data_IF_757819703707
#
_entry.id   IF_757819703707
#
_cell.length_a   1.000
_cell.length_b   1.000
_cell.length_c   1.000
_cell.angle_alpha   90.00
_cell.angle_beta   90.00
_cell.angle_gamma   90.00
#
_symmetry.space_group_name_H-M   'P 1'
#
loop_
_entity.id
_entity.type
_entity.pdbx_description
1 polymer ?
#
# COMPACT_ATOMS: atom_id res chain seq x y z
N UNK A 1 -26.31 -18.37 -21.90
CA UNK A 1 -26.97 -17.75 -21.07
C UNK A 1 -25.62 -16.99 -20.40
N UNK A 2 -24.37 -17.85 -19.73
CA UNK A 2 -23.40 -17.42 -19.38
C UNK A 2 -22.27 -15.97 -19.79
N UNK A 3 -22.46 -16.05 -21.14
CA UNK A 3 -21.84 -14.40 -21.80
C UNK A 3 -22.82 -13.25 -21.29
N UNK A 4 -23.63 -13.51 -21.26
CA UNK A 4 -24.59 -12.39 -20.77
C UNK A 4 -24.21 -11.78 -19.36
N UNK A 5 -23.85 -12.62 -18.19
CA UNK A 5 -23.31 -11.70 -16.88
C UNK A 5 -21.64 -12.20 -16.56
N UNK A 6 -21.28 -12.74 -17.78
CA UNK A 6 -19.80 -12.05 -17.83
C UNK A 6 -19.50 -11.20 -18.42
N UNK A 7 -20.38 -10.79 -19.64
CA UNK A 7 -20.24 -9.07 -20.16
C UNK A 7 -19.64 -8.06 -19.05
N UNK A 8 -20.67 -7.71 -18.08
CA UNK A 8 -20.20 -6.84 -17.23
C UNK A 8 -19.18 -6.72 -16.37
N UNK A 9 -19.01 -7.97 -15.98
CA UNK A 9 -18.13 -8.47 -15.09
C UNK A 9 -16.48 -8.18 -15.78
N UNK A 10 -16.27 -8.47 -17.09
CA UNK A 10 -15.12 -8.59 -18.03
C UNK A 10 -15.17 -7.24 -18.32
N UNK A 11 -16.02 -6.22 -18.60
CA UNK A 11 -15.75 -4.55 -18.94
C UNK A 11 -15.78 -4.27 -17.80
N UNK A 12 -16.09 -4.16 -16.12
CA UNK A 12 -15.50 -4.05 -15.06
C UNK A 12 -14.03 -4.26 -14.89
N UNK A 13 -13.86 -5.38 -14.87
CA UNK A 13 -12.30 -5.93 -14.65
C UNK A 13 -11.12 -5.25 -15.81
N UNK A 14 -11.74 -4.60 -17.20
CA UNK A 14 -11.00 -3.95 -18.13
C UNK A 14 -11.12 -2.26 -17.73
N UNK A 15 -11.77 -1.99 -16.80
CA UNK A 15 -11.67 -0.01 -15.78
C UNK A 15 -10.47 -0.26 -14.75
N UNK A 16 -9.64 0.33 -15.49
CA UNK A 16 -8.51 0.77 -14.33
C UNK A 16 -9.00 1.49 -12.86
N UNK A 17 -10.00 2.32 -13.15
CA UNK A 17 -10.90 2.57 -12.33
C UNK A 17 -11.71 1.44 -11.09
N UNK A 18 -12.09 0.69 -11.95
CA UNK A 18 -12.70 -0.73 -10.95
C UNK A 18 -12.24 -0.76 -10.22
N UNK A 19 -11.23 -1.11 -9.77
CA UNK A 19 -10.07 -1.69 -8.20
C UNK A 19 -9.94 -0.48 -7.47
N UNK A 20 -10.21 0.76 -7.96
CA UNK A 20 -10.06 1.69 -6.54
C UNK A 20 -11.52 1.99 -6.34
N UNK A 21 -12.66 1.95 -7.03
CA UNK A 21 -14.04 1.74 -6.77
C UNK A 21 -14.03 0.91 -5.99
N UNK A 22 -13.59 -0.53 -6.12
CA UNK A 22 -14.05 -1.39 -4.66
C UNK A 22 -12.92 -1.24 -3.92
N UNK A 23 -12.09 -0.62 -3.58
CA UNK A 23 -11.26 -0.32 -2.52
C UNK A 23 -12.01 0.97 -1.75
N UNK A 24 -12.37 1.87 -2.32
CA UNK A 24 -13.27 2.56 -1.44
C UNK A 24 -14.64 2.06 -1.41
N UNK A 25 -15.45 1.10 -1.72
CA UNK A 25 -16.69 0.44 -1.36
C UNK A 25 -16.08 -0.31 -0.31
N UNK A 26 -14.94 -1.02 -0.30
CA UNK A 26 -14.24 -1.94 0.79
C UNK A 26 -13.91 -0.76 2.20
N UNK A 27 -13.44 -0.16 1.74
CA UNK A 27 -13.49 1.07 3.33
C UNK A 27 -14.30 1.87 3.91
N UNK A 28 -15.04 1.99 3.05
CA UNK A 28 -16.62 2.74 3.45
C UNK A 28 -17.45 1.47 4.13
N UNK A 29 -17.44 -0.18 3.97
CA UNK A 29 -18.35 -1.11 4.78
C UNK A 29 -16.97 -1.43 5.55
N UNK A 30 -15.72 -1.08 5.98
CA UNK A 30 -14.86 -1.32 6.96
C UNK A 30 -15.17 0.05 8.17
N UNK A 31 -15.42 0.84 7.32
CA UNK A 31 -15.74 1.80 8.67
C UNK A 31 -17.37 2.04 9.11
N UNK A 32 -18.13 1.86 8.44
CA UNK A 32 -19.48 1.03 8.68
C UNK A 32 -19.55 0.14 9.69
N UNK A 33 -18.37 -0.74 9.52
CA UNK A 33 -18.75 -1.95 10.35
C UNK A 33 -18.30 -1.83 11.74
N UNK A 34 -17.09 -0.67 11.87
CA UNK A 34 -15.97 -0.23 12.85
C UNK A 34 -17.36 0.14 13.57
N UNK A 35 -17.86 1.21 13.35
CA UNK A 35 -18.96 2.36 13.68
C UNK A 35 -20.27 1.82 14.74
N UNK A 36 -20.54 0.33 14.04
CA UNK A 36 -21.58 -0.53 14.01
C UNK A 36 -21.60 -1.50 15.66
N UNK A 37 -22.86 -1.75 16.21
CA UNK A 37 -22.69 -2.70 16.99
C UNK A 37 -21.89 -4.17 17.08
N UNK A 38 -21.29 -4.23 15.53
CA UNK A 38 -21.24 -5.33 15.05
C UNK A 38 -18.93 -5.13 15.53
N UNK A 39 -18.72 -3.95 16.30
CA UNK A 39 -17.50 -3.15 15.99
C UNK A 39 -16.92 -4.39 17.43
N UNK A 40 -17.48 -5.11 18.24
CA UNK A 40 -16.55 -5.43 19.32
C UNK A 40 -16.19 -6.78 18.17
N UNK A 41 -17.26 -7.35 17.93
CA UNK A 41 -17.29 -8.70 17.05
C UNK A 41 -16.33 -8.45 16.28
N UNK A 42 -16.04 -8.06 15.44
CA UNK A 42 -15.37 -7.83 14.47
C UNK A 42 -13.78 -7.34 14.69
N UNK A 43 -13.48 -6.23 15.82
CA UNK A 43 -12.06 -6.56 16.45
C UNK A 43 -11.61 -7.94 17.27
N UNK A 44 -12.67 -8.35 17.97
CA UNK A 44 -12.51 -9.50 18.66
C UNK A 44 -11.97 -11.06 17.72
N UNK A 45 -12.70 -10.81 16.39
CA UNK A 45 -12.11 -11.92 14.73
C UNK A 45 -10.83 -11.74 14.56
N UNK A 46 -10.52 -10.18 14.50
CA UNK A 46 -9.11 -9.84 13.74
C UNK A 46 -8.37 -10.25 14.94
N UNK A 47 -8.27 -9.88 16.14
CA UNK A 47 -7.29 -9.98 17.02
C UNK A 47 -7.27 -11.35 17.76
N UNK A 48 -7.86 -12.17 16.74
CA UNK A 48 -7.76 -13.88 17.77
C UNK A 48 -6.28 -14.01 17.38
N UNK A 49 -6.02 -14.96 18.35
CA UNK A 49 -4.25 -15.38 17.74
C UNK A 49 -4.34 -16.98 17.41
N UNK A 50 -3.78 -17.28 16.33
CA UNK A 50 -3.83 -18.34 16.11
C UNK A 50 -2.30 -18.88 16.29
N UNK A 51 -2.01 -19.85 17.07
CA UNK A 51 -0.44 -20.23 16.80
C UNK A 51 -0.39 -21.29 16.15
N UNK A 52 0.63 -21.06 15.07
CA UNK A 52 1.24 -21.88 14.41
C UNK A 52 2.61 -22.90 15.02
N UNK A 53 2.46 -23.77 15.17
CA UNK A 53 3.83 -24.32 15.71
C UNK A 53 3.49 -25.00 16.98
N UNK A 54 4.25 -25.29 17.87
CA UNK A 54 4.60 -26.09 19.60
C UNK A 54 4.98 -24.56 20.09
N UNK A 55 4.69 -24.98 21.55
CA UNK A 55 4.57 -24.28 22.49
C UNK A 55 6.27 -23.32 22.56
N UNK A 56 7.16 -24.29 22.34
CA UNK A 56 8.53 -23.70 22.13
C UNK A 56 8.76 -23.68 20.82
N UNK A 57 8.65 -23.21 19.93
CA UNK A 57 9.08 -22.81 18.36
C UNK A 57 7.92 -22.94 17.82
N UNK A 58 7.14 -21.52 17.94
CA UNK A 58 5.70 -20.95 17.01
C UNK A 58 5.38 -19.89 16.92
N UNK A 59 4.52 -19.09 15.51
CA UNK A 59 4.20 -18.30 14.81
C UNK A 59 3.01 -17.75 15.85
N UNK A 60 3.16 -17.48 17.11
CA UNK A 60 1.77 -16.59 18.00
C UNK A 60 1.22 -15.50 17.11
N UNK A 61 0.38 -15.42 16.12
CA UNK A 61 0.29 -14.09 15.28
C UNK A 61 -1.18 -13.89 15.54
N UNK A 62 -2.19 -12.47 15.83
CA UNK A 62 -3.35 -12.06 15.04
C UNK A 62 -4.07 -12.46 13.81
N UNK A 63 -5.19 -12.92 13.70
CA UNK A 63 -5.66 -13.07 11.78
C UNK A 63 -5.12 -11.81 11.40
N UNK A 64 -5.32 -10.68 12.23
CA UNK A 64 -4.73 -9.11 11.76
C UNK A 64 -3.76 -9.57 11.25
N UNK A 65 -2.32 -9.46 12.13
CA UNK A 65 -1.21 -10.04 11.39
C UNK A 65 -0.89 -10.89 10.66
N UNK A 66 -1.58 -11.76 10.04
CA UNK A 66 -1.94 -12.86 9.32
C UNK A 66 -2.06 -12.42 8.47
N UNK A 67 -3.23 -11.72 8.05
CA UNK A 67 -3.56 -10.90 6.88
C UNK A 67 -3.18 -10.09 6.28
N UNK A 68 -2.72 -9.05 7.22
CA UNK A 68 -1.59 -8.09 6.58
C UNK A 68 0.03 -8.65 5.77
N UNK A 69 0.30 -9.59 6.42
CA UNK A 69 2.03 -10.06 6.37
C UNK A 69 1.73 -11.16 5.08
N UNK A 70 0.46 -11.61 5.06
CA UNK A 70 0.43 -12.30 3.45
C UNK A 70 -0.19 -11.57 2.55
N UNK A 71 -1.00 -10.34 3.03
CA UNK A 71 -1.62 -9.76 1.75
C UNK A 71 -0.63 -8.71 1.07
N UNK A 72 0.39 -8.12 2.09
CA UNK A 72 1.42 -7.10 1.65
C UNK A 72 2.79 -7.88 0.81
N UNK A 73 3.01 -9.22 1.73
CA UNK A 73 3.77 -9.84 0.73
C UNK A 73 3.56 -10.66 -0.88
N UNK A 74 1.75 -10.52 -0.71
CA UNK A 74 1.35 -10.39 -2.46
C UNK A 74 1.43 -9.04 -3.12
N UNK A 75 1.44 -8.03 -2.33
CA UNK A 75 1.29 -6.96 -3.12
C UNK A 75 2.45 -6.12 -3.57
N UNK A 76 3.64 -6.13 -2.59
CA UNK A 76 5.09 -6.11 -3.28
C UNK A 76 5.99 -7.46 -3.90
N UNK A 77 5.14 -8.50 -3.86
CA UNK A 77 5.86 -8.98 -4.92
C UNK A 77 5.32 -8.85 -6.78
N UNK A 78 4.27 -8.32 -6.61
CA UNK A 78 3.53 -7.48 -7.81
C UNK A 78 4.22 -6.32 -7.98
N UNK A 79 4.42 -5.41 -7.24
CA UNK A 79 5.17 -4.32 -7.22
C UNK A 79 7.01 -4.54 -7.74
N UNK A 80 7.52 -5.26 -6.52
CA UNK A 80 8.64 -5.49 -7.13
C UNK A 80 8.71 -6.29 -8.66
N UNK A 81 7.99 -6.84 -9.34
CA UNK A 81 8.02 -7.40 -10.86
C UNK A 81 8.15 -6.44 -11.48
N UNK A 82 6.74 -5.16 -11.06
CA UNK A 82 6.63 -3.83 -11.79
C UNK A 82 7.70 -3.28 -11.96
N UNK A 83 8.14 -2.88 -10.60
CA UNK A 83 9.87 -1.91 -10.35
C UNK A 83 10.72 -2.59 -11.45
N UNK A 84 10.75 -3.98 -12.15
CA UNK A 84 11.50 -4.13 -12.55
C UNK A 84 11.48 -4.62 -13.96
N UNK A 85 10.08 -4.24 -14.13
CA UNK A 85 9.69 -4.51 -15.33
C UNK A 85 10.11 -2.64 -16.14
N UNK A 86 9.56 -1.41 -14.69
CA UNK A 86 9.78 -0.15 -15.47
C UNK A 86 11.46 0.25 -15.53
N UNK A 87 12.66 -0.98 -14.76
CA UNK A 87 14.22 -0.74 -15.08
C UNK A 87 14.39 -0.93 -16.26
N UNK A 88 13.86 -2.37 -16.92
CA UNK A 88 14.64 -2.18 -18.27
C UNK A 88 13.80 -1.70 -19.08
N UNK A 89 12.45 -1.81 -19.34
CA UNK A 89 11.95 -1.25 -20.68
C UNK A 89 11.09 -0.09 -20.42
N UNK A 90 11.00 0.10 -19.26
CA UNK A 90 9.72 1.63 -18.42
C UNK A 90 10.48 3.29 -18.95
N UNK A 91 9.83 3.95 -17.88
CA UNK A 91 10.69 5.20 -18.09
C UNK A 91 11.77 5.17 -16.95
N UNK A 92 11.95 4.37 -15.93
CA UNK A 92 13.09 4.18 -15.11
C UNK A 92 14.38 3.99 -15.85
N UNK A 93 13.59 3.10 -17.60
CA UNK A 93 15.19 2.69 -17.91
C UNK A 93 16.15 3.69 -18.61
N UNK A 94 16.12 4.59 -18.40
CA UNK A 94 16.86 5.81 -19.03
C UNK A 94 17.13 6.83 -18.15
N UNK A 95 17.93 7.17 -17.31
CA UNK A 95 18.38 7.87 -16.10
C UNK A 95 18.27 8.95 -15.86
N UNK A 96 18.01 9.66 -17.14
CA UNK A 96 17.41 11.36 -17.85
C UNK A 96 15.98 11.01 -17.35
N UNK A 97 15.06 10.40 -17.39
CA UNK A 97 14.04 9.85 -17.59
C UNK A 97 13.48 9.57 -15.88
N UNK A 98 13.85 8.72 -15.17
CA UNK A 98 14.39 8.11 -13.97
C UNK A 98 14.72 9.24 -12.98
N UNK A 99 15.21 10.18 -13.45
CA UNK A 99 15.97 11.46 -12.35
C UNK A 99 14.24 12.02 -11.81
N UNK A 100 13.03 12.21 -12.75
CA UNK A 100 11.88 13.00 -12.23
C UNK A 100 11.15 12.59 -11.25
N UNK A 101 10.78 11.45 -11.65
CA UNK A 101 10.17 10.47 -10.68
C UNK A 101 10.70 10.16 -9.25
N UNK A 102 11.98 9.68 -9.34
CA UNK A 102 13.03 9.83 -8.34
C UNK A 102 13.06 10.93 -7.09
N UNK A 103 13.21 11.75 -7.93
CA UNK A 103 13.43 13.23 -7.08
C UNK A 103 11.92 13.83 -6.23
N UNK A 104 11.13 13.53 -7.19
CA UNK A 104 9.68 13.83 -6.70
C UNK A 104 9.20 12.78 -5.79
N UNK A 105 10.10 11.29 -5.57
CA UNK A 105 9.35 10.69 -4.77
C UNK A 105 10.06 10.85 -3.59
N UNK A 106 11.66 11.12 -3.42
CA UNK A 106 12.69 11.46 -2.34
C UNK A 106 12.17 12.66 -1.63
N UNK A 107 11.63 13.54 -2.60
CA UNK A 107 10.96 14.90 -2.27
C UNK A 107 9.53 14.68 -1.71
N UNK A 108 8.70 14.25 -1.79
CA UNK A 108 7.52 13.37 -1.47
C UNK A 108 7.13 12.63 -0.24
N UNK A 109 8.53 12.13 -0.24
CA UNK A 109 9.03 11.59 1.03
C UNK A 109 9.45 12.00 2.64
N UNK A 110 10.47 13.12 2.12
CA UNK A 110 11.28 13.28 2.82
C UNK A 110 10.57 14.59 3.88
N UNK A 111 9.63 15.10 2.87
CA UNK A 111 8.48 16.91 3.23
C UNK A 111 8.06 16.04 4.46
N UNK A 112 6.53 15.39 4.08
CA UNK A 112 5.96 15.11 5.09
C UNK A 112 6.34 14.26 6.48
N UNK A 113 7.52 13.81 6.28
CA UNK A 113 8.54 13.14 7.26
C UNK A 113 8.79 14.01 7.90
N UNK A 114 9.48 15.50 7.54
CA UNK A 114 10.08 16.43 8.33
C UNK A 114 9.12 17.13 9.04
N UNK A 115 8.17 17.91 8.18
CA UNK A 115 6.65 18.31 8.47
C UNK A 115 6.52 17.37 9.81
N UNK A 116 5.85 16.11 10.15
CA UNK A 116 5.68 15.14 11.24
C UNK A 116 6.39 15.25 12.50
N UNK A 117 7.46 15.18 12.55
CA UNK A 117 9.12 15.55 13.18
C UNK A 117 8.82 16.50 13.68
N UNK A 118 8.55 17.56 13.14
CA UNK A 118 9.06 18.79 13.63
C UNK A 118 7.50 19.13 14.69
N UNK A 119 6.10 18.98 14.05
CA UNK A 119 4.92 18.49 14.84
C UNK A 119 5.12 17.77 16.29
N UNK A 120 5.55 16.69 15.99
CA UNK A 120 5.84 15.71 17.26
C UNK A 120 7.17 15.23 18.26
N UNK A 121 7.70 16.49 17.86
CA UNK A 121 9.13 16.64 18.03
C UNK A 121 9.33 16.42 19.67
N UNK A 122 8.21 16.95 20.77
CA UNK A 122 8.30 17.10 22.08
C UNK A 122 7.50 15.50 22.98
N UNK A 123 6.92 14.99 21.70
CA UNK A 123 6.36 13.20 22.40
C UNK A 123 7.13 12.42 21.94
N UNK A 124 8.34 11.72 22.50
CA UNK A 124 9.13 10.79 21.85
C UNK A 124 8.62 9.57 21.51
N UNK A 125 7.17 9.00 22.03
CA UNK A 125 6.85 8.07 21.49
C UNK A 125 5.94 8.17 20.46
N UNK A 126 5.32 9.51 19.33
CA UNK A 126 4.86 9.64 18.33
C UNK A 126 6.09 9.62 17.47
N UNK A 127 7.62 10.09 17.65
CA UNK A 127 8.58 10.38 17.09
C UNK A 127 8.61 8.93 15.91
N UNK A 128 8.44 7.74 16.69
CA UNK A 128 8.43 6.38 16.02
C UNK A 128 7.69 6.18 14.58
N UNK A 129 6.36 7.23 14.37
CA UNK A 129 5.43 7.17 13.43
C UNK A 129 5.84 7.90 12.62
N UNK A 130 7.33 8.60 12.22
CA UNK A 130 7.69 9.58 11.19
C UNK A 130 7.49 9.07 9.47
N UNK A 131 7.46 7.60 9.65
CA UNK A 131 7.58 6.68 7.75
C UNK A 131 5.59 6.87 7.43
N UNK A 132 5.14 7.19 8.47
CA UNK A 132 3.40 7.18 8.29
C UNK A 132 3.19 7.84 7.02
N UNK A 133 2.88 9.06 7.31
CA UNK A 133 2.92 10.44 6.33
C UNK A 133 3.73 9.99 5.12
N UNK A 134 4.76 9.44 5.06
CA UNK A 134 5.72 8.62 3.75
C UNK A 134 4.74 7.57 2.63
N UNK A 135 4.43 7.09 3.01
CA UNK A 135 3.40 6.10 1.95
C UNK A 135 2.61 6.78 1.40
N UNK A 136 2.32 6.30 0.05
CA UNK A 136 1.34 6.40 -1.09
C UNK A 136 0.79 5.28 -1.80
N UNK A 137 -0.93 5.40 -1.71
CA UNK A 137 -1.50 4.27 -1.86
C UNK A 137 -1.98 4.48 -3.48
N UNK A 138 -1.09 3.63 -4.02
CA UNK A 138 -1.26 4.07 -5.39
C UNK A 138 -2.53 3.52 -6.36
N UNK A 139 -3.03 2.62 -5.56
CA UNK A 139 -4.16 1.97 -6.18
C UNK A 139 -5.30 2.53 -6.28
N UNK A 140 -5.68 3.85 -4.53
CA UNK A 140 -6.72 4.51 -4.91
C UNK A 140 -6.20 5.78 -5.57
N UNK A 141 -5.09 5.95 -5.59
CA UNK A 141 -4.17 7.10 -6.58
C UNK A 141 -5.04 6.80 -8.26
N UNK A 142 -4.18 6.08 -8.51
CA UNK A 142 -5.20 5.69 -10.15
C UNK A 142 -6.13 5.66 -10.27
N UNK A 143 -6.87 4.99 -9.19
CA UNK A 143 -8.12 4.51 -9.30
C UNK A 143 -9.31 6.33 -9.49
N UNK A 144 -9.00 7.19 -8.45
CA UNK A 144 -9.33 8.38 -8.39
C UNK A 144 -9.08 9.19 -9.48
N UNK A 145 -8.08 9.07 -10.58
CA UNK A 145 -7.18 9.25 -11.73
C UNK A 145 -7.98 9.45 -13.10
N UNK A 146 -8.45 8.07 -12.54
CA UNK A 146 -9.18 6.82 -13.76
C UNK A 146 -10.59 7.45 -13.79
N UNK A 147 -10.76 7.90 -12.18
CA UNK A 147 -12.38 8.25 -12.74
C UNK A 147 -12.41 9.51 -13.40
N UNK A 148 -11.75 10.75 -13.57
CA UNK A 148 -11.37 11.77 -14.53
C UNK A 148 -11.27 11.52 -16.09
N UNK A 149 -11.01 10.32 -16.68
CA UNK A 149 -11.38 10.10 -17.83
C UNK A 149 -10.27 10.39 -18.61
N UNK A 150 -11.09 10.93 -20.10
CA UNK A 150 -10.34 11.39 -21.08
C UNK A 150 -9.08 12.54 -20.69
N UNK A 151 -9.81 13.28 -19.86
CA UNK A 151 -8.86 14.60 -19.46
C UNK A 151 -7.35 14.45 -19.21
N UNK A 152 -7.12 13.19 -18.74
CA UNK A 152 -5.68 12.68 -18.10
C UNK A 152 -5.27 12.33 -19.61
N UNK A 153 -3.70 12.37 -19.45
CA UNK A 153 -3.21 11.67 -20.29
C UNK A 153 -2.15 10.33 -19.74
N UNK A 154 -2.08 10.00 -20.28
CA UNK A 154 -1.42 8.47 -20.16
C UNK A 154 -0.13 8.53 -19.44
N UNK A 155 0.97 9.41 -20.33
CA UNK A 155 1.93 9.85 -19.81
C UNK A 155 1.92 10.09 -18.26
N UNK A 156 0.70 11.03 -17.45
CA UNK A 156 0.88 10.93 -16.09
C UNK A 156 0.14 10.10 -15.28
N UNK A 157 -0.45 9.15 -15.56
CA UNK A 157 -0.91 7.90 -15.18
C UNK A 157 0.82 6.99 -14.85
N UNK A 158 1.45 6.74 -15.61
CA UNK A 158 2.89 6.22 -15.95
C UNK A 158 3.55 6.53 -15.49
N UNK A 159 3.71 7.65 -15.11
CA UNK A 159 4.57 9.07 -14.23
C UNK A 159 4.02 8.99 -12.55
N UNK A 160 2.85 8.87 -12.39
CA UNK A 160 2.78 8.67 -10.86
C UNK A 160 2.67 7.19 -10.68
N UNK A 161 2.62 6.28 -11.12
CA UNK A 161 2.58 4.80 -10.98
C UNK A 161 4.24 4.76 -10.47
N UNK A 162 5.24 4.94 -11.16
CA UNK A 162 6.53 4.98 -10.93
C UNK A 162 6.97 6.12 -10.21
N UNK A 163 6.43 6.92 -9.79
CA UNK A 163 6.31 7.96 -8.04
C UNK A 163 6.25 7.22 -7.04
N UNK A 164 5.03 6.39 -7.47
CA UNK A 164 4.63 5.59 -6.07
C UNK A 164 5.25 4.74 -5.56
N UNK A 165 5.41 4.22 -6.73
CA UNK A 165 6.32 2.59 -6.70
C UNK A 165 7.74 3.18 -5.80
N UNK A 166 8.30 4.04 -5.91
CA UNK A 166 9.56 4.30 -5.77
C UNK A 166 9.18 4.80 -4.24
N UNK A 167 8.14 5.36 -3.71
CA UNK A 167 7.95 5.97 -2.25
C UNK A 167 7.62 4.69 -1.82
N UNK A 168 7.03 3.94 -2.54
CA UNK A 168 6.49 2.52 -1.46
C UNK A 168 7.44 1.76 -0.95
N UNK A 169 8.77 1.63 -2.17
CA UNK A 169 9.90 0.88 -1.77
C UNK A 169 10.99 1.81 -0.79
N UNK A 170 10.92 2.42 -1.02
CA UNK A 170 11.82 3.37 -0.11
C UNK A 170 11.09 3.30 1.38
N UNK A 171 9.64 3.63 1.81
CA UNK A 171 8.76 3.39 2.86
C UNK A 171 9.36 1.82 3.97
N UNK A 172 9.12 1.25 2.81
CA UNK A 172 9.99 -0.54 3.27
C UNK A 172 11.12 -0.35 3.55
N UNK A 173 12.16 -0.02 3.03
CA UNK A 173 13.57 0.04 3.09
C UNK A 173 13.79 0.74 4.52
N UNK A 174 13.34 2.40 4.36
CA UNK A 174 13.43 2.73 5.67
C UNK A 174 12.91 1.98 6.60
N UNK A 175 11.58 1.13 6.89
CA UNK A 175 10.97 0.95 8.01
C UNK A 175 11.73 -0.12 8.01
N UNK A 176 12.48 -1.24 7.22
CA UNK A 176 13.30 -2.28 7.33
C UNK A 176 14.57 -2.16 8.15
N UNK A 177 15.07 -1.26 8.03
CA UNK A 177 16.53 -0.46 8.13
C UNK A 177 16.09 0.19 9.50
N UNK A 178 15.06 1.13 10.16
CA UNK A 178 15.13 1.96 11.11
C UNK A 178 14.17 0.78 12.22
N UNK A 179 13.38 0.53 11.99
CA UNK A 179 12.34 -0.51 13.01
C UNK A 179 12.59 -2.25 12.73
N UNK A 180 13.53 -2.72 12.10
CA UNK A 180 13.73 -4.15 12.07
C UNK A 180 14.83 -5.00 13.54
N UNK A 181 14.62 -4.01 14.71
CA UNK A 181 15.31 -4.15 15.60
C UNK A 181 15.02 -5.44 16.95
N UNK A 182 14.08 -6.12 16.15
CA UNK A 182 13.22 -7.57 16.73
C UNK A 182 13.56 -8.65 15.93
N UNK A 183 14.70 -8.73 15.38
CA UNK A 183 15.11 -10.06 14.88
C UNK A 183 15.30 -11.11 16.24
N UNK A 184 13.94 -11.64 16.76
CA UNK A 184 13.92 -12.67 17.49
C UNK A 184 15.03 -14.03 17.33
N UNK A 185 16.09 -13.76 17.52
CA UNK A 185 16.95 -14.89 18.00
C UNK A 185 16.80 -15.55 19.34
N UNK A 186 15.60 -16.28 19.17
CA UNK A 186 15.27 -17.30 20.05
C UNK A 186 14.76 -18.52 19.37
#
# INVERSE_FOLDING_TARGET
>A
MINYITSPFRWFFKLEAASGLMLLIAAVIALIISNSDLNETYFNILNTHLLIGTQNFGLDLSILHWINDVLMAVFFFVVTLEIKREFIQGELSKPKRALLPIIGAVGGMALPALIYVIINFDTGYTLRGWAIPSATDIAFSIGVLSLLGSRIPISLKVFLVALAIIDDLGAIIIIAFFYSSELQYT
#
